data_IF_391908581184
#
_entry.id   IF_391908581184
#
_cell.length_a   1.000
_cell.length_b   1.000
_cell.length_c   1.000
_cell.angle_alpha   90.00
_cell.angle_beta   90.00
_cell.angle_gamma   90.00
#
_symmetry.space_group_name_H-M   'P 1'
#
loop_
_entity.id
_entity.type
_entity.pdbx_description
1 polymer ?
#
# COMPACT_ATOMS: atom_id res chain seq x y z
N UNK A 1 2.61 13.30 9.70
CA UNK A 1 3.08 12.48 11.44
C UNK A 1 1.63 12.20 12.50
N UNK A 2 1.60 11.09 12.70
CA UNK A 2 0.09 11.49 13.88
C UNK A 2 0.43 11.70 14.93
N UNK A 3 -0.42 12.11 16.04
CA UNK A 3 -0.47 12.62 16.74
C UNK A 3 -0.20 11.84 18.22
N UNK A 4 0.75 12.22 18.94
CA UNK A 4 1.38 10.91 20.06
C UNK A 4 0.22 11.32 21.10
N UNK A 5 -0.14 9.84 21.98
CA UNK A 5 -0.95 10.15 22.87
C UNK A 5 -1.17 11.15 24.08
N UNK A 6 -0.16 11.79 24.71
CA UNK A 6 0.15 12.99 25.54
C UNK A 6 -0.27 13.98 25.10
N UNK A 7 -0.59 14.48 23.38
CA UNK A 7 -1.28 15.29 22.75
C UNK A 7 -2.41 14.98 23.11
N UNK A 8 -3.16 14.10 22.67
CA UNK A 8 -4.48 13.59 22.97
C UNK A 8 -5.03 14.15 24.50
N UNK A 9 -4.07 13.49 25.01
CA UNK A 9 -4.13 14.22 26.54
C UNK A 9 -4.57 15.76 27.15
N UNK A 10 -3.64 16.06 26.28
CA UNK A 10 -3.69 17.63 26.81
C UNK A 10 -4.80 18.08 25.43
N UNK A 11 -5.17 17.72 24.42
CA UNK A 11 -6.27 17.99 23.71
C UNK A 11 -7.89 18.27 24.44
N UNK A 12 -7.59 16.81 24.94
CA UNK A 12 -8.82 16.35 26.36
C UNK A 12 -8.81 17.57 27.13
N UNK A 13 -7.77 17.81 27.79
CA UNK A 13 -7.78 18.86 28.71
C UNK A 13 -8.51 20.18 28.28
N UNK A 14 -7.85 20.54 26.88
CA UNK A 14 -8.69 21.61 26.81
C UNK A 14 -9.82 21.36 26.00
N UNK A 15 -10.55 21.03 26.05
CA UNK A 15 -12.16 20.11 26.17
C UNK A 15 -12.50 19.96 27.23
N UNK A 16 -11.80 20.08 28.26
CA UNK A 16 -12.62 20.38 29.68
C UNK A 16 -12.43 18.76 30.11
N UNK A 17 -11.81 17.60 29.70
CA UNK A 17 -11.94 15.78 30.02
C UNK A 17 -10.10 15.57 30.23
N UNK A 18 -10.36 15.71 31.81
CA UNK A 18 -9.05 15.45 32.42
C UNK A 18 -9.37 13.86 32.46
N UNK A 19 -8.17 13.20 31.58
CA UNK A 19 -8.05 11.19 30.74
C UNK A 19 -6.48 11.26 31.07
N UNK A 20 -6.32 9.87 31.89
CA UNK A 20 -5.09 9.23 31.75
C UNK A 20 -4.83 8.56 30.61
N UNK A 21 -3.05 8.95 29.99
CA UNK A 21 -2.47 8.22 28.85
C UNK A 21 -3.24 7.08 28.63
N UNK A 22 -3.50 6.44 30.01
CA UNK A 22 -4.15 4.70 29.84
C UNK A 22 -5.59 4.84 29.61
N UNK A 23 -6.47 5.56 29.93
CA UNK A 23 -7.60 5.71 29.01
C UNK A 23 -7.73 5.99 27.65
N UNK A 24 -6.56 6.68 27.30
CA UNK A 24 -6.66 7.31 26.03
C UNK A 24 -6.36 5.92 25.38
N UNK A 25 -5.72 5.08 25.67
CA UNK A 25 -4.94 4.00 25.40
C UNK A 25 -6.69 2.92 24.67
N UNK A 26 -7.10 2.56 25.74
CA UNK A 26 -8.28 2.07 25.71
C UNK A 26 -9.29 2.47 25.05
N UNK A 27 -9.27 3.83 24.72
CA UNK A 27 -10.65 4.24 23.88
C UNK A 27 -9.93 4.21 22.66
N UNK A 28 -8.56 4.65 22.33
CA UNK A 28 -8.25 4.08 20.44
C UNK A 28 -8.70 2.72 20.32
N UNK A 29 -8.49 1.81 21.35
CA UNK A 29 -8.32 0.57 21.61
C UNK A 29 -9.58 -0.01 20.90
N UNK A 30 -11.15 0.65 21.68
CA UNK A 30 -12.13 0.28 22.01
C UNK A 30 -13.23 1.00 20.49
N UNK A 31 -12.27 1.53 20.22
CA UNK A 31 -13.04 2.46 18.83
C UNK A 31 -11.91 2.08 17.69
N UNK A 32 -11.00 1.31 17.84
CA UNK A 32 -10.33 0.54 16.16
C UNK A 32 -9.09 1.76 15.69
N UNK A 33 -9.39 2.75 16.65
CA UNK A 33 -8.09 3.96 15.96
C UNK A 33 -6.73 3.69 15.90
N UNK A 34 -6.42 3.38 14.69
CA UNK A 34 -5.23 2.15 14.62
C UNK A 34 -4.19 3.69 13.57
N UNK A 35 -3.28 3.36 13.81
CA UNK A 35 -1.94 4.26 12.71
C UNK A 35 -2.41 3.90 11.29
N UNK A 36 -2.69 4.81 10.68
CA UNK A 36 -3.32 4.02 8.86
C UNK A 36 -1.94 4.28 8.37
N UNK A 37 -1.47 2.71 7.93
CA UNK A 37 0.39 3.03 7.04
C UNK A 37 -0.23 2.88 5.27
N UNK A 38 -0.01 4.02 5.10
CA UNK A 38 -0.21 3.89 2.85
C UNK A 38 0.26 2.48 2.72
N UNK A 39 -0.66 1.90 2.00
CA UNK A 39 -0.60 0.68 1.63
C UNK A 39 -1.03 0.23 -0.13
N UNK A 40 0.01 0.55 -1.11
CA UNK A 40 -0.42 0.26 -2.17
C UNK A 40 -1.70 -1.06 -2.84
N UNK A 41 -2.58 -0.82 -1.94
CA UNK A 41 -4.08 -1.60 -2.27
C UNK A 41 -4.76 -1.22 -3.01
N UNK A 42 -4.60 -0.48 -4.19
CA UNK A 42 -5.74 0.53 -5.54
C UNK A 42 -4.57 0.34 -6.48
N UNK A 43 -5.47 -0.15 -7.64
CA UNK A 43 -4.87 -0.58 -8.63
C UNK A 43 -3.91 0.97 -9.16
N UNK A 44 -2.92 1.27 -9.05
CA UNK A 44 -2.01 2.61 -9.86
C UNK A 44 -2.67 2.60 -11.60
N UNK A 45 -2.95 1.82 -12.12
CA UNK A 45 -3.43 2.23 -13.62
C UNK A 45 -4.71 1.35 -14.11
N UNK A 46 -5.35 1.70 -15.37
CA UNK A 46 -6.25 1.18 -15.88
C UNK A 46 -5.60 0.59 -17.37
N UNK A 47 -5.74 -0.29 -18.21
CA UNK A 47 -4.84 -0.54 -19.77
C UNK A 47 -6.01 -1.60 -20.08
N UNK A 48 -6.65 -0.89 -20.98
CA UNK A 48 -7.73 -1.61 -22.18
C UNK A 48 -7.14 -2.98 -22.80
N UNK A 49 -6.08 -3.04 -23.10
CA UNK A 49 -5.29 -3.56 -23.71
C UNK A 49 -4.38 -4.84 -22.57
N UNK A 50 -4.69 -5.01 -21.33
CA UNK A 50 -3.63 -5.14 -20.28
C UNK A 50 -3.54 -6.96 -20.69
N UNK A 51 -4.71 -7.57 -20.83
CA UNK A 51 -4.91 -9.10 -20.80
C UNK A 51 -3.97 -9.38 -22.29
N UNK A 52 -4.61 -8.96 -23.65
CA UNK A 52 -3.92 -8.97 -24.39
C UNK A 52 -2.54 -9.08 -24.84
N UNK A 53 -1.47 -7.92 -24.30
CA UNK A 53 -0.46 -8.36 -23.90
C UNK A 53 0.20 -8.93 -23.76
N UNK A 54 -0.02 -9.66 -22.37
CA UNK A 54 0.41 -11.04 -21.89
C UNK A 54 0.43 -12.30 -22.84
N UNK A 55 -0.84 -12.29 -23.28
CA UNK A 55 -1.26 -13.29 -24.36
C UNK A 55 -0.30 -13.09 -25.20
N UNK A 56 -0.12 -12.22 -25.66
CA UNK A 56 0.58 -11.52 -26.95
C UNK A 56 2.45 -12.92 -26.73
N UNK A 57 2.49 -11.47 -25.62
CA UNK A 57 3.79 -12.25 -24.75
C UNK A 57 4.30 -13.79 -24.42
N UNK A 58 3.20 -14.60 -24.40
CA UNK A 58 3.50 -15.98 -23.88
C UNK A 58 3.06 -16.86 -25.26
N UNK A 59 2.62 -16.47 -26.60
CA UNK A 59 2.54 -16.99 -27.55
C UNK A 59 4.46 -16.69 -28.28
N UNK A 60 4.85 -15.45 -27.96
CA UNK A 60 6.32 -15.39 -28.34
C UNK A 60 7.19 -16.12 -28.02
N UNK A 61 7.16 -16.09 -26.74
CA UNK A 61 8.01 -16.56 -25.69
C UNK A 61 7.84 -18.28 -26.22
N UNK A 62 6.63 -19.37 -26.23
CA UNK A 62 7.02 -20.55 -26.58
C UNK A 62 7.27 -20.28 -28.39
N UNK A 63 7.28 -19.53 -28.82
CA UNK A 63 7.60 -19.39 -30.59
C UNK A 63 9.64 -19.18 -30.50
N UNK A 64 9.85 -18.73 -29.36
CA UNK A 64 11.42 -18.77 -29.01
C UNK A 64 11.52 -20.09 -28.02
N UNK A 65 11.32 -20.34 -27.84
CA UNK A 65 11.81 -21.27 -26.65
C UNK A 65 11.56 -22.94 -27.77
N UNK A 66 10.47 -22.95 -28.77
CA UNK A 66 11.08 -24.10 -29.76
C UNK A 66 12.00 -23.78 -30.72
N UNK A 67 12.30 -22.73 -30.94
CA UNK A 67 13.40 -22.45 -31.92
C UNK A 67 14.97 -22.69 -30.70
N UNK A 68 14.79 -22.83 -29.70
CA UNK A 68 16.27 -22.62 -29.20
C UNK A 68 16.40 -21.34 -28.77
N UNK A 69 16.04 -20.37 -28.84
CA UNK A 69 16.42 -18.89 -28.81
C UNK A 69 16.48 -18.69 -26.75
N UNK A 70 16.94 -18.08 -26.39
CA UNK A 70 17.03 -17.97 -25.06
C UNK A 70 16.16 -16.88 -24.92
N UNK A 71 15.22 -16.89 -23.80
CA UNK A 71 14.07 -15.88 -23.52
C UNK A 71 14.70 -15.28 -22.25
N UNK A 72 14.73 -14.05 -22.61
CA UNK A 72 15.66 -12.85 -20.90
C UNK A 72 14.11 -12.13 -20.44
N UNK A 73 13.43 -12.29 -19.63
CA UNK A 73 13.01 -11.30 -19.10
C UNK A 73 13.90 -9.72 -18.63
N UNK A 74 13.31 -8.75 -19.02
CA UNK A 74 14.57 -7.25 -18.91
C UNK A 74 13.07 -6.56 -18.54
N UNK A 75 13.38 -5.68 -16.90
CA UNK A 75 12.82 -4.90 -16.43
C UNK A 75 13.65 -3.93 -16.34
N UNK A 76 13.14 -2.95 -16.79
CA UNK A 76 13.54 -1.68 -17.25
C UNK A 76 13.04 -0.49 -16.68
N UNK A 77 13.30 -0.30 -14.98
CA UNK A 77 12.57 0.56 -14.28
C UNK A 77 13.11 2.20 -14.69
N UNK A 78 12.51 2.89 -15.38
CA UNK A 78 13.12 4.38 -15.73
C UNK A 78 13.57 5.01 -14.74
N UNK A 79 15.12 5.04 -14.43
CA UNK A 79 15.42 6.37 -13.89
C UNK A 79 14.99 7.55 -14.61
N UNK A 80 14.70 8.69 -13.49
CA UNK A 80 14.58 10.21 -13.64
C UNK A 80 15.43 10.44 -12.85
#
# INVERSE_FOLDING_TARGET
MGIKRHEIVTLLKDEGLEVSVTVVDQLLEKHNFRKRKAVKTLATGESEHRNEQFETIEQLQGTYQTAGNPVMSLDTNKEN
#
